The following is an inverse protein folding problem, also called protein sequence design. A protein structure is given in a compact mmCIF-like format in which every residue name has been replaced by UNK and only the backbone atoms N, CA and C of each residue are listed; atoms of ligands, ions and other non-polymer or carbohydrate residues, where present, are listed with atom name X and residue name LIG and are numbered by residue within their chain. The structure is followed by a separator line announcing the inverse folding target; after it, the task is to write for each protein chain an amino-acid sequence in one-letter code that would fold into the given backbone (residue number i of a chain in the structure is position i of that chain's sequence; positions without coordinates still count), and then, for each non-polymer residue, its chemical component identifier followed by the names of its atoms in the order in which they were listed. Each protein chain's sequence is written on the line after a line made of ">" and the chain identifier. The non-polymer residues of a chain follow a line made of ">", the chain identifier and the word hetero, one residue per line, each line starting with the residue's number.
data_IF_257258391588
#
_entry.id   IF_257258391588
#
_cell.length_a   1.000
_cell.length_b   1.000
_cell.length_c   1.000
_cell.angle_alpha   90.00
_cell.angle_beta   90.00
_cell.angle_gamma   90.00
#
_symmetry.space_group_name_H-M   'P 1'
#
loop_
_entity.id
_entity.type
_entity.pdbx_description
1 polymer ?
#
# COMPACT_ATOMS: atom_id res chain seq x y z
N UNK A 1 6.20 -22.63 26.63
CA UNK A 1 5.90 -22.01 25.08
C UNK A 1 7.21 -21.64 24.54
N UNK A 2 7.31 -22.07 23.49
CA UNK A 2 8.79 -21.98 22.48
C UNK A 2 8.64 -20.36 22.19
N UNK A 3 9.96 -19.83 22.25
CA UNK A 3 9.99 -18.59 22.30
C UNK A 3 9.89 -18.45 20.86
N UNK A 4 9.61 -17.38 20.65
CA UNK A 4 9.28 -16.97 19.29
C UNK A 4 10.30 -15.87 18.80
N UNK A 5 11.44 -16.46 17.56
CA UNK A 5 12.18 -15.95 17.30
C UNK A 5 11.29 -14.99 15.72
N UNK A 6 11.61 -13.92 16.21
CA UNK A 6 11.54 -12.84 15.71
C UNK A 6 12.32 -12.66 14.43
N UNK A 7 11.81 -12.42 12.95
CA UNK A 7 12.74 -12.03 11.71
C UNK A 7 12.63 -10.57 11.54
N UNK A 8 13.69 -9.45 11.75
CA UNK A 8 13.46 -8.07 11.55
C UNK A 8 13.33 -8.52 9.99
N UNK A 9 11.54 -7.61 9.53
CA UNK A 9 11.46 -7.31 7.93
C UNK A 9 12.17 -6.71 7.36
N UNK A 10 12.88 -7.10 6.21
CA UNK A 10 14.13 -6.31 5.38
C UNK A 10 13.53 -6.08 3.51
N UNK A 11 13.50 -5.54 2.90
CA UNK A 11 13.49 -5.26 2.02
C UNK A 11 14.03 -6.64 0.91
N UNK A 12 15.02 -7.27 1.06
CA UNK A 12 16.14 -8.26 0.47
C UNK A 12 15.15 -9.47 0.59
N UNK A 13 14.18 -9.60 1.81
CA UNK A 13 13.42 -10.75 1.36
C UNK A 13 11.98 -10.28 0.87
N UNK A 14 11.38 -9.53 0.92
CA UNK A 14 10.25 -8.81 0.14
C UNK A 14 10.41 -7.94 -1.16
N UNK A 15 10.87 -7.36 -1.48
CA UNK A 15 11.46 -6.94 -2.80
C UNK A 15 11.70 -7.61 -3.65
N UNK A 16 11.61 -7.34 -5.54
CA UNK A 16 11.91 -8.14 -6.36
C UNK A 16 13.15 -7.55 -6.42
N UNK A 17 13.87 -6.38 -6.44
CA UNK A 17 15.04 -6.04 -6.88
C UNK A 17 15.67 -5.76 -4.77
N UNK A 18 17.46 -5.61 -4.76
CA UNK A 18 17.27 -5.41 -3.47
C UNK A 18 18.63 -4.34 -3.61
N UNK A 19 19.10 -3.65 -2.50
CA UNK A 19 20.18 -2.68 -2.32
C UNK A 19 21.33 -3.13 -2.71
N UNK A 20 22.46 -2.82 -3.52
CA UNK A 20 23.59 -3.94 -3.57
C UNK A 20 24.56 -3.88 -2.60
N UNK A 21 25.44 -4.76 -1.86
CA UNK A 21 25.82 -4.61 -0.94
C UNK A 21 26.75 -3.64 -0.68
N UNK A 22 27.69 -3.21 -1.85
CA UNK A 22 28.64 -2.07 -1.64
C UNK A 22 27.32 -0.33 -1.58
N UNK A 23 26.40 -0.38 -1.69
CA UNK A 23 25.55 0.63 -1.23
C UNK A 23 24.55 0.64 0.25
N UNK A 24 24.22 -0.76 0.42
CA UNK A 24 24.15 -1.13 2.35
C UNK A 24 25.23 -0.94 2.75
N UNK A 25 26.50 -1.15 2.12
CA UNK A 25 27.87 -0.62 3.26
C UNK A 25 28.12 1.01 3.36
N UNK A 26 27.44 1.48 2.28
CA UNK A 26 27.53 2.76 2.68
C UNK A 26 26.43 3.90 3.48
N UNK A 27 25.87 2.70 3.78
CA UNK A 27 23.81 3.21 4.76
C UNK A 27 23.20 2.93 3.73
N UNK A 28 23.03 2.98 2.83
CA UNK A 28 21.76 2.79 1.97
C UNK A 28 20.43 1.74 2.07
N UNK A 29 19.49 2.41 2.08
CA UNK A 29 18.29 1.77 2.13
C UNK A 29 17.03 1.90 1.89
N UNK A 30 15.77 1.37 1.37
CA UNK A 30 14.71 1.90 0.82
C UNK A 30 13.82 1.32 1.49
N UNK A 31 12.35 2.23 1.36
CA UNK A 31 11.36 2.18 1.69
C UNK A 31 10.99 0.55 1.84
N UNK A 32 10.44 -0.29 2.92
CA UNK A 32 10.60 -1.71 3.29
C UNK A 32 8.94 -2.04 2.71
N UNK A 33 8.12 -1.20 3.34
CA UNK A 33 6.21 -1.02 2.44
C UNK A 33 5.47 -0.18 3.04
N UNK A 34 4.42 0.36 2.31
CA UNK A 34 4.01 1.34 2.51
C UNK A 34 2.40 0.76 2.80
N UNK A 35 1.75 0.84 3.95
CA UNK A 35 1.16 0.06 4.12
C UNK A 35 -0.14 1.42 5.25
N UNK A 36 -1.38 0.84 5.43
CA UNK A 36 -2.29 1.06 6.75
C UNK A 36 -2.48 -0.06 7.38
N UNK A 37 -1.93 -0.04 8.59
CA UNK A 37 -2.66 -1.05 9.59
C UNK A 37 -3.73 -2.02 9.28
N UNK A 38 -3.77 -3.27 9.06
CA UNK A 38 -5.06 -3.58 8.90
C UNK A 38 -4.84 -5.33 8.86
N UNK A 39 -5.31 -5.94 8.87
CA UNK A 39 -6.08 -7.61 8.61
C UNK A 39 -6.13 -8.07 6.84
N UNK A 40 -7.19 -6.77 7.21
CA UNK A 40 -7.84 -6.46 5.10
C UNK A 40 -8.69 -8.09 4.98
N UNK A 41 -8.53 -8.88 5.97
CA UNK A 41 -9.96 -9.79 5.83
C UNK A 41 -10.65 -9.61 7.14
N UNK A 42 -11.83 -10.05 7.07
CA UNK A 42 -12.63 -10.26 8.33
C UNK A 42 -12.54 -9.16 9.62
N UNK A 43 -11.85 -8.49 10.28
CA UNK A 43 -11.00 -7.16 10.35
C UNK A 43 -11.10 -6.34 9.90
N UNK A 44 -11.54 -4.96 10.29
CA UNK A 44 -11.90 -3.50 9.30
C UNK A 44 -9.98 -3.06 10.30
N UNK A 45 -9.81 -1.85 9.74
CA UNK A 45 -8.38 -1.42 10.08
C UNK A 45 -8.94 -0.25 11.11
N UNK A 46 -7.67 -0.23 12.09
CA UNK A 46 -8.29 0.49 13.36
C UNK A 46 -8.23 2.09 12.93
N UNK A 47 -8.73 2.74 13.77
CA UNK A 47 -8.98 4.19 13.85
C UNK A 47 -7.44 4.89 13.90
N UNK A 48 -6.86 4.39 14.78
CA UNK A 48 -5.74 4.84 15.70
C UNK A 48 -4.74 3.33 15.94
N UNK A 49 -3.56 3.87 15.85
CA UNK A 49 -2.62 3.19 16.30
C UNK A 49 -1.32 3.66 17.28
N UNK A 50 -0.94 3.35 17.86
CA UNK A 50 -0.35 3.90 19.23
C UNK A 50 1.15 2.83 19.40
N UNK A 51 2.61 3.95 19.12
CA UNK A 51 3.71 3.44 19.02
C UNK A 51 4.52 3.89 20.22
N UNK A 52 5.02 2.73 21.13
CA UNK A 52 5.49 3.19 22.64
C UNK A 52 7.41 2.78 21.72
N UNK A 53 8.15 3.36 21.85
CA UNK A 53 9.57 2.83 22.00
C UNK A 53 10.17 2.71 23.27
N UNK A 54 10.46 1.61 23.50
CA UNK A 54 11.59 1.17 25.38
C UNK A 54 12.90 1.53 24.40
N UNK A 55 13.50 0.87 23.41
CA UNK A 55 14.89 1.15 23.06
C UNK A 55 14.98 1.14 21.67
N UNK A 56 16.08 2.43 21.23
CA UNK A 56 15.63 2.53 19.47
C UNK A 56 17.33 2.61 19.82
N UNK A 57 17.41 1.56 18.31
CA UNK A 57 19.08 1.27 18.02
C UNK A 57 19.47 2.78 17.68
N UNK A 58 20.97 3.23 18.25
CA UNK A 58 21.99 3.71 17.96
C UNK A 58 22.91 3.40 17.01
N UNK A 59 23.27 4.72 15.99
CA UNK A 59 24.30 4.19 15.18
C UNK A 59 24.21 5.67 13.93
N UNK A 60 25.32 5.32 12.70
CA UNK A 60 25.16 5.97 11.62
C UNK A 60 23.91 6.21 11.17
N UNK A 61 23.34 7.62 10.70
CA UNK A 61 22.28 7.65 9.63
C UNK A 61 21.86 6.97 8.85
N UNK A 62 21.40 6.20 8.17
CA UNK A 62 20.91 5.58 6.66
C UNK A 62 20.56 6.48 5.66
N UNK A 63 20.36 6.11 4.51
CA UNK A 63 20.14 6.87 3.35
C UNK A 63 18.80 5.95 2.59
N UNK A 64 17.97 6.64 2.83
CA UNK A 64 16.69 5.80 2.17
C UNK A 64 16.27 6.51 0.82
N UNK A 65 16.34 5.92 0.27
CA UNK A 65 16.21 5.94 -1.59
C UNK A 65 14.70 5.50 -1.75
N UNK A 66 14.07 6.40 -2.33
CA UNK A 66 12.65 6.27 -3.16
C UNK A 66 12.42 5.29 -3.95
N UNK A 67 13.54 5.06 -4.78
CA UNK A 67 13.50 4.23 -5.81
C UNK A 67 12.50 4.54 -6.62
N UNK A 68 12.08 5.52 -7.15
CA UNK A 68 10.52 5.79 -8.55
C UNK A 68 10.94 6.44 -9.32
N UNK A 69 12.77 6.56 -9.41
CA UNK A 69 13.48 7.19 -10.65
C UNK A 69 13.48 8.93 -10.44
N UNK A 70 13.28 9.42 -9.31
CA UNK A 70 13.28 11.00 -9.20
C UNK A 70 14.97 10.95 -9.04
N UNK A 71 15.37 9.83 -7.76
CA UNK A 71 16.55 9.90 -7.43
C UNK A 71 16.89 10.70 -5.82
N UNK A 72 15.57 10.95 -5.69
CA UNK A 72 14.81 11.22 -3.98
C UNK A 72 16.01 10.18 -2.93
N UNK A 73 16.55 11.23 -1.71
CA UNK A 73 16.82 10.56 -0.61
C UNK A 73 16.76 11.10 0.44
N UNK A 74 16.73 10.62 1.50
CA UNK A 74 16.15 10.65 3.09
C UNK A 74 16.77 10.38 3.91
N UNK A 75 17.73 11.56 4.11
CA UNK A 75 18.66 10.48 5.59
C UNK A 75 17.93 10.55 6.55
N UNK A 76 18.05 9.01 7.63
CA UNK A 76 16.97 8.55 8.47
C UNK A 76 18.19 7.99 9.74
N UNK A 77 17.54 8.26 10.72
CA UNK A 77 17.97 7.33 11.81
C UNK A 77 17.77 5.73 11.65
N UNK A 78 18.42 4.86 12.52
CA UNK A 78 18.13 3.61 12.78
C UNK A 78 16.88 3.31 13.47
N UNK A 79 16.32 2.34 12.82
CA UNK A 79 14.33 2.13 12.65
C UNK A 79 13.28 3.25 12.52
N UNK A 80 13.69 3.76 11.78
CA UNK A 80 12.85 4.77 11.19
C UNK A 80 11.01 4.70 10.64
N UNK A 81 10.64 4.78 11.28
CA UNK A 81 9.30 4.75 10.61
C UNK A 81 8.52 6.02 10.27
N UNK A 82 8.58 5.85 8.53
CA UNK A 82 8.21 7.12 7.98
C UNK A 82 6.52 7.27 7.52
N UNK A 83 5.71 8.09 7.99
CA UNK A 83 4.65 8.28 7.46
C UNK A 83 4.23 9.48 6.88
N UNK A 84 3.01 8.99 5.40
CA UNK A 84 2.64 9.95 4.89
C UNK A 84 1.08 10.06 5.09
N UNK A 85 1.03 12.25 4.41
CA UNK A 85 -0.57 12.10 4.79
C UNK A 85 -1.12 11.86 3.72
N UNK A 86 -2.42 11.15 3.48
CA UNK A 86 -3.58 10.25 2.86
C UNK A 86 -4.42 11.53 2.64
N UNK A 87 -4.41 12.80 3.23
CA UNK A 87 -4.81 13.97 2.99
C UNK A 87 -3.93 15.11 1.49
N UNK A 88 -2.73 15.00 2.08
CA UNK A 88 -1.95 15.29 1.21
C UNK A 88 -2.04 14.68 -0.07
N UNK A 89 -1.80 13.54 -0.28
CA UNK A 89 -1.69 12.31 -1.44
C UNK A 89 -2.71 12.81 -2.10
N UNK A 90 -3.80 12.95 -1.44
CA UNK A 90 -5.44 13.39 -1.98
C UNK A 90 -5.10 14.67 -2.92
N UNK A 91 -4.94 15.58 -1.99
CA UNK A 91 -4.79 17.23 -2.43
C UNK A 91 -4.28 17.44 -3.29
N UNK A 92 -2.92 16.83 -3.63
CA UNK A 92 -2.02 16.32 -4.67
C UNK A 92 -2.15 15.83 -6.33
N UNK A 93 -3.15 15.24 -6.11
CA UNK A 93 -3.94 14.33 -7.64
C UNK A 93 -4.16 15.30 -8.19
N UNK A 94 -3.91 15.24 -9.71
CA UNK A 94 -4.75 15.93 -10.54
C UNK A 94 -5.77 15.88 -11.05
N UNK A 95 -6.85 16.46 -11.84
CA UNK A 95 -8.07 16.75 -11.37
C UNK A 95 -8.74 15.29 -11.65
N UNK A 96 -8.13 14.70 -12.58
CA UNK A 96 -8.88 13.77 -13.27
C UNK A 96 -8.48 12.39 -12.48
N UNK A 97 -7.70 12.59 -11.85
CA UNK A 97 -7.40 10.98 -10.95
C UNK A 97 -8.18 11.23 -9.56
N UNK A 98 -8.14 12.69 -9.03
CA UNK A 98 -9.17 12.97 -8.02
C UNK A 98 -10.39 12.70 -8.07
N UNK A 99 -11.09 12.98 -9.39
CA UNK A 99 -12.47 12.32 -9.73
C UNK A 99 -12.69 10.69 -10.12
N UNK A 100 -11.44 9.91 -10.68
CA UNK A 100 -10.88 8.45 -10.13
C UNK A 100 -11.38 7.52 -8.50
N UNK A 101 -10.21 8.72 -7.67
CA UNK A 101 -9.78 8.20 -6.63
C UNK A 101 -11.63 8.62 -5.15
N UNK A 102 -12.32 9.80 -5.52
CA UNK A 102 -13.69 9.75 -4.90
C UNK A 102 -14.62 8.64 -5.69
N UNK A 103 -14.71 8.26 -6.74
CA UNK A 103 -15.60 7.49 -7.23
C UNK A 103 -15.00 6.08 -7.21
N UNK A 104 -14.15 5.23 -6.91
CA UNK A 104 -13.09 4.18 -6.67
C UNK A 104 -13.36 3.32 -5.24
N UNK A 105 -13.08 2.30 -5.49
CA UNK A 105 -13.28 1.35 -4.09
C UNK A 105 -11.94 0.47 -4.32
N UNK A 106 -11.40 -0.34 -3.80
CA UNK A 106 -10.35 -1.27 -3.89
C UNK A 106 -11.03 -2.51 -2.85
N UNK A 107 -10.97 -4.07 -3.76
CA UNK A 107 -11.37 -4.94 -2.81
C UNK A 107 -10.00 -5.90 -2.54
N UNK A 108 -10.02 -5.99 -1.57
CA UNK A 108 -8.76 -6.94 -0.65
C UNK A 108 -8.77 -8.40 -1.30
N UNK A 109 -8.27 -8.80 -1.19
CA UNK A 109 -8.00 -10.35 -1.37
C UNK A 109 -8.45 -10.63 -0.20
N UNK A 110 -9.03 -12.34 -0.07
CA UNK A 110 -8.68 -12.82 1.16
C UNK A 110 -7.71 -13.37 1.80
N UNK A 111 -7.48 -13.15 3.10
CA UNK A 111 -6.20 -13.71 3.55
C UNK A 111 -4.63 -12.91 2.94
N UNK A 112 -5.03 -11.50 3.03
CA UNK A 112 -4.12 -11.08 1.75
C UNK A 112 -2.34 -11.08 2.07
N UNK A 113 -2.04 -11.49 3.18
CA UNK A 113 -0.49 -11.90 3.53
C UNK A 113 -0.27 -12.86 3.17
N UNK A 114 -1.42 -14.10 2.61
CA UNK A 114 -0.67 -15.44 2.02
C UNK A 114 -1.12 -15.33 0.71
N UNK A 115 -1.79 -14.65 0.32
CA UNK A 115 -1.89 -14.28 -0.84
C UNK A 115 -1.16 -13.95 -2.09
N UNK A 116 -0.35 -13.02 -1.61
CA UNK A 116 0.55 -12.04 -1.90
C UNK A 116 2.06 -12.73 -1.52
N UNK A 117 2.07 -13.77 -0.83
CA UNK A 117 3.24 -14.58 -0.47
C UNK A 117 4.51 -14.95 -1.07
N UNK A 118 3.85 -15.43 -2.16
CA UNK A 118 5.08 -16.16 -3.51
C UNK A 118 5.34 -14.14 -4.36
N UNK A 119 4.75 -13.45 -4.35
CA UNK A 119 4.84 -12.21 -5.38
C UNK A 119 6.02 -11.47 -4.49
N UNK A 120 6.33 -10.20 -5.71
CA UNK A 120 7.53 -9.37 -5.18
C UNK A 120 7.26 -8.09 -5.09
N UNK A 121 7.29 -7.66 -3.72
CA UNK A 121 7.37 -5.77 -4.15
C UNK A 121 8.33 -5.45 -4.61
N UNK A 122 7.53 -3.82 -5.21
CA UNK A 122 8.36 -3.00 -5.92
C UNK A 122 9.14 -2.58 -4.85
N UNK A 123 10.04 -2.11 -5.80
CA UNK A 123 11.46 -1.05 -4.95
C UNK A 123 10.93 -0.07 -4.38
N UNK A 124 9.98 0.80 -4.72
CA UNK A 124 9.32 1.90 -3.73
C UNK A 124 8.69 1.51 -2.51
N UNK A 125 8.40 0.23 -2.42
CA UNK A 125 7.61 -0.50 -1.29
C UNK A 125 6.05 -0.14 -1.67
N UNK A 126 5.62 0.43 -2.81
CA UNK A 126 4.05 1.21 -2.83
C UNK A 126 3.66 -0.27 -3.75
N UNK A 127 3.20 -0.85 -3.05
CA UNK A 127 2.43 -2.43 -3.91
C UNK A 127 3.26 -3.77 -4.13
N UNK A 128 2.65 -4.98 -5.14
CA UNK A 128 3.44 -5.68 -5.37
C UNK A 128 3.56 -5.72 -6.75
N UNK A 129 4.57 -6.31 -7.18
CA UNK A 129 5.20 -6.68 -8.68
C UNK A 129 3.88 -7.55 -8.93
N UNK A 130 3.23 -6.86 -10.41
CA UNK A 130 2.35 -7.98 -11.45
C UNK A 130 2.46 -8.60 -12.24
N UNK A 131 3.46 -9.63 -11.52
CA UNK A 131 3.82 -11.34 -12.14
C UNK A 131 2.83 -12.27 -12.50
N UNK A 132 1.61 -12.17 -11.70
CA UNK A 132 0.73 -12.97 -11.48
C UNK A 132 1.37 -14.48 -10.77
N UNK A 133 2.29 -13.64 -9.97
CA UNK A 133 2.44 -14.73 -8.85
C UNK A 133 1.91 -14.74 -7.37
N UNK A 134 0.74 -13.84 -7.12
CA UNK A 134 0.23 -14.23 -6.20
C UNK A 134 -0.60 -15.19 -5.99
N UNK A 135 -1.00 -16.15 -5.29
CA UNK A 135 -1.77 -17.22 -5.19
C UNK A 135 -2.74 -17.32 -5.51
N UNK A 136 -4.03 -18.09 -6.34
CA UNK A 136 -4.71 -18.16 -6.41
C UNK A 136 -5.86 -18.51 -5.42
N UNK A 137 -7.32 -17.56 -5.24
CA UNK A 137 -8.45 -18.04 -3.98
C UNK A 137 -8.47 -19.55 -3.97
N UNK A 138 -8.64 -20.77 -4.56
CA UNK A 138 -8.30 -21.70 -4.01
C UNK A 138 -7.44 -22.44 -3.70
N UNK A 139 -6.09 -22.25 -3.78
CA UNK A 139 -5.15 -22.45 -2.41
C UNK A 139 -5.28 -21.59 -1.31
N UNK A 140 -5.81 -20.72 -1.12
CA UNK A 140 -6.07 -19.84 0.16
C UNK A 140 -6.35 -20.86 1.41
N UNK A 141 -6.28 -20.57 2.55
CA UNK A 141 -6.84 -21.04 3.71
C UNK A 141 -8.56 -20.70 3.62
N UNK A 142 -9.32 -21.69 3.95
CA UNK A 142 -10.87 -21.44 3.95
C UNK A 142 -11.04 -19.94 4.23
N UNK A 143 -12.20 -19.70 3.08
CA UNK A 143 -12.28 -18.14 3.35
C UNK A 143 -14.08 -18.45 2.89
N UNK A 144 -14.27 -16.73 3.37
CA UNK A 144 -15.74 -16.56 3.23
C UNK A 144 -15.92 -15.09 2.30
N UNK A 145 -16.66 -14.86 1.30
CA UNK A 145 -16.65 -13.85 0.46
C UNK A 145 -17.39 -12.48 1.61
N UNK A 146 -18.40 -12.69 2.44
CA UNK A 146 -18.73 -11.93 3.23
C UNK A 146 -18.03 -11.36 4.27
N UNK A 147 -17.05 -11.72 4.04
CA UNK A 147 -15.43 -11.19 4.99
C UNK A 147 -14.66 -10.66 4.27
N UNK A 148 -15.01 -10.27 3.42
CA UNK A 148 -13.86 -10.06 2.26
C UNK A 148 -14.43 -7.91 2.46
N UNK A 149 -13.52 -7.34 2.49
CA UNK A 149 -13.06 -6.53 2.48
C UNK A 149 -13.07 -5.51 1.07
N UNK A 150 -14.36 -4.62 0.90
CA UNK A 150 -14.24 -3.82 -0.38
C UNK A 150 -14.67 -2.29 0.39
N UNK A 151 -13.39 -1.76 0.65
CA UNK A 151 -13.72 0.09 0.95
C UNK A 151 -13.59 0.97 -0.22
N UNK A 152 -13.79 2.28 0.21
CA UNK A 152 -13.69 3.29 -0.87
C UNK A 152 -11.87 3.95 -1.13
N UNK A 153 -11.51 4.08 -2.13
CA UNK A 153 -10.01 4.91 -1.88
C UNK A 153 -9.71 5.71 -1.00
N UNK A 154 -10.73 6.56 -0.85
CA UNK A 154 -10.99 7.48 0.12
C UNK A 154 -11.97 7.62 1.32
N UNK A 155 -11.01 8.02 2.87
CA UNK A 155 -11.46 7.90 3.82
C UNK A 155 -11.89 9.39 3.96
N UNK A 156 -13.34 9.41 4.41
CA UNK A 156 -14.02 10.98 4.78
C UNK A 156 -13.50 11.08 6.26
N UNK A 157 -13.04 12.07 6.85
CA UNK A 157 -12.89 12.62 8.24
C UNK A 157 -14.14 13.00 8.68
N UNK A 158 -14.56 12.58 9.78
CA UNK A 158 -16.17 12.76 10.52
C UNK A 158 -16.44 13.89 11.15
N UNK A 159 -14.76 14.78 11.49
CA UNK A 159 -15.07 15.87 11.86
C UNK A 159 -14.39 16.93 11.13
N UNK A 160 -13.80 17.10 10.04
CA UNK A 160 -13.32 18.17 9.33
C UNK A 160 -14.31 18.02 7.88
N UNK A 161 -15.08 16.64 7.19
CA UNK A 161 -15.34 16.58 6.24
C UNK A 161 -14.18 16.30 5.14
N UNK A 162 -12.91 16.54 5.31
CA UNK A 162 -12.13 15.81 4.23
C UNK A 162 -11.90 14.47 3.86
N UNK A 163 -11.15 14.43 2.70
CA UNK A 163 -10.96 13.22 2.15
C UNK A 163 -9.93 12.89 2.07
N UNK A 164 -9.05 11.56 2.34
CA UNK A 164 -7.89 11.33 2.41
C UNK A 164 -7.65 9.82 1.63
N UNK A 165 -6.86 9.45 1.11
CA UNK A 165 -6.53 8.27 0.65
C UNK A 165 -6.19 7.07 1.86
N UNK A 166 -6.82 6.08 1.89
CA UNK A 166 -6.51 4.85 2.65
C UNK A 166 -6.19 3.57 2.11
N UNK A 167 -5.64 3.66 1.22
CA UNK A 167 -5.23 2.19 0.12
C UNK A 167 -3.99 1.59 1.36
N UNK A 168 -3.86 0.04 1.50
CA UNK A 168 -3.03 -0.59 1.65
C UNK A 168 -2.85 -1.32 0.16
N UNK A 169 -1.43 -1.08 -0.42
CA UNK A 169 -1.60 -0.98 -2.14
C UNK A 169 -1.17 -3.02 -2.39
N UNK A 170 -0.41 -3.65 -1.41
CA UNK A 170 -0.04 -4.78 -1.60
C UNK A 170 -0.98 -5.94 -1.51
N UNK A 171 -1.85 -5.39 -0.68
CA UNK A 171 -3.24 -6.38 -0.64
C UNK A 171 -4.91 -6.53 -1.93
N UNK A 172 -4.53 -5.06 -2.92
CA UNK A 172 -5.62 -5.05 -3.33
C UNK A 172 -5.65 -6.20 -4.51
N UNK A 173 -6.73 -6.63 -5.07
CA UNK A 173 -7.13 -7.64 -5.70
C UNK A 173 -7.82 -6.63 -6.65
N UNK A 174 -8.55 -5.86 -6.23
CA UNK A 174 -9.28 -5.33 -7.40
C UNK A 174 -9.75 -3.93 -7.43
N UNK A 175 -9.62 -2.98 -8.43
CA UNK A 175 -10.31 -1.88 -8.59
C UNK A 175 -11.62 -1.53 -9.05
N UNK A 176 -12.75 -1.35 -8.67
CA UNK A 176 -13.95 -0.89 -9.00
C UNK A 176 -14.15 0.86 -8.76
N UNK A 177 -13.91 1.35 -10.31
CA UNK A 177 -14.50 2.46 -9.96
C UNK A 177 -16.10 2.93 -10.62
N UNK A 178 -16.90 3.48 -10.17
CA UNK A 178 -18.24 4.05 -10.55
C UNK A 178 -18.11 4.67 -11.68
N UNK A 179 -18.87 4.86 -12.49
CA UNK A 179 -19.51 5.73 -13.37
C UNK A 179 -19.33 7.17 -12.87
N UNK A 180 -19.21 8.07 -13.94
CA UNK A 180 -19.37 9.51 -13.73
C UNK A 180 -20.72 9.80 -13.29
N UNK A 181 -21.51 10.48 -12.15
CA UNK A 181 -22.87 11.28 -12.19
C UNK A 181 -23.21 11.79 -13.29
N UNK A 182 -24.69 11.42 -13.15
CA UNK A 182 -25.50 12.42 -14.61
C UNK A 182 -25.30 13.81 -14.17
N UNK A 183 -24.79 14.28 -15.84
CA UNK A 183 -24.46 15.45 -16.16
C UNK A 183 -23.44 16.09 -15.60
N UNK A 184 -22.67 15.06 -15.40
CA UNK A 184 -20.84 15.69 -14.98
C UNK A 184 -20.24 16.01 -16.69
N UNK A 185 -19.24 16.49 -16.69
CA UNK A 185 -18.43 16.58 -17.54
C UNK A 185 -17.64 14.86 -17.64
N UNK A 186 -17.41 14.66 -19.61
CA UNK A 186 -16.86 13.78 -19.75
C UNK A 186 -15.56 14.09 -20.31
N UNK A 187 -15.07 15.45 -20.69
CA UNK A 187 -14.00 15.43 -21.41
C UNK A 187 -13.21 15.51 -20.45
N UNK A 188 -11.64 14.90 -21.22
CA UNK A 188 -10.87 14.82 -20.42
C UNK A 188 -10.64 14.08 -19.10
N UNK A 189 -12.05 13.40 -19.08
CA UNK A 189 -12.55 12.33 -17.80
C UNK A 189 -11.34 11.32 -17.85
N UNK A 190 -10.93 10.07 -16.91
CA UNK A 190 -10.58 8.98 -17.07
C UNK A 190 -11.88 7.87 -16.39
N UNK A 191 -11.72 6.96 -16.82
CA UNK A 191 -13.46 5.91 -16.76
C UNK A 191 -14.71 6.75 -16.62
N UNK A 192 -15.50 7.35 -17.86
CA UNK A 192 -16.54 8.07 -17.55
C UNK A 192 -17.95 7.11 -17.34
N UNK A 193 -17.68 5.81 -17.73
CA UNK A 193 -18.48 4.97 -17.88
C UNK A 193 -18.46 4.02 -16.55
N UNK A 194 -17.58 4.40 -15.90
CA UNK A 194 -16.92 3.50 -14.49
C UNK A 194 -15.80 2.49 -15.13
N UNK A 195 -15.48 1.42 -14.48
CA UNK A 195 -14.75 0.59 -14.71
C UNK A 195 -14.50 -0.50 -13.70
N UNK A 196 -14.37 -2.09 -13.97
CA UNK A 196 -13.93 -2.71 -13.12
C UNK A 196 -12.59 -3.81 -13.17
N UNK A 197 -11.20 -3.34 -12.99
CA UNK A 197 -10.02 -3.85 -13.33
C UNK A 197 -9.53 -4.95 -12.43
N UNK A 198 -9.73 -6.22 -12.79
CA UNK A 198 -9.13 -7.25 -12.07
C UNK A 198 -7.63 -7.51 -12.86
N UNK A 199 -7.18 -6.83 -13.67
CA UNK A 199 -5.77 -7.18 -13.84
C UNK A 199 -5.30 -5.72 -13.83
N UNK A 200 -4.34 -5.56 -12.51
CA UNK A 200 -3.95 -4.41 -11.66
C UNK A 200 -2.54 -4.11 -12.59
N UNK A 201 -2.63 -4.94 -13.56
CA UNK A 201 -1.14 -4.39 -14.48
C UNK A 201 -1.67 -3.22 -15.53
N UNK A 202 -2.68 -2.73 -15.86
CA UNK A 202 -3.60 -1.78 -16.61
C UNK A 202 -3.81 -0.60 -15.72
N UNK A 203 -3.22 -0.57 -14.89
CA UNK A 203 -3.50 0.62 -13.68
C UNK A 203 -2.48 1.26 -13.07
#
# INVERSE_FOLDING_TARGET
>A
MAEAKLKHPSHKTFHKTVVSPEDEAKGVTRFYRWHIDAALYNLSPPRVTTLYALNVPQGLKQFCRYDDGSGDELPVPLGTTAFVSGKTMFDILPKELKSVAVRSKVRYAPHPYVWMSPAKAKSTGLGIESEGLEMSFDELPSWEESRGKLYPVLWKNPVTDELSFQVHPCGVAELIINPLPKGASRDGSLYPDGAHLTDLKEV
#
